data_IF_395790296626
#
_entry.id   IF_395790296626
#
_cell.length_a   1.000
_cell.length_b   1.000
_cell.length_c   1.000
_cell.angle_alpha   90.00
_cell.angle_beta   90.00
_cell.angle_gamma   90.00
#
_symmetry.space_group_name_H-M   'P 1'
#
loop_
_entity.id
_entity.type
_entity.pdbx_description
1 polymer ?
#
# COMPACT_ATOMS: atom_id res chain seq x y z
N UNK A 1 12.33 -1.02 -1.50
CA UNK A 1 10.46 -0.46 -1.58
C UNK A 1 10.02 -1.62 -1.95
N UNK A 2 8.80 -2.74 -1.57
CA UNK A 2 8.55 -4.08 -1.94
C UNK A 2 6.88 -3.60 -2.25
N UNK A 3 6.39 -3.97 -3.58
CA UNK A 3 4.79 -3.36 -3.79
C UNK A 3 4.45 -5.34 -3.49
N UNK A 4 3.22 -5.13 -3.37
CA UNK A 4 2.35 -6.61 -2.68
C UNK A 4 2.12 -7.32 -3.87
N UNK A 5 1.43 -6.33 -5.31
CA UNK A 5 0.93 -6.74 -5.86
C UNK A 5 2.14 -7.54 -6.76
N UNK A 6 3.59 -7.68 -7.03
CA UNK A 6 4.61 -7.67 -7.22
C UNK A 6 4.67 -8.81 -6.45
N UNK A 7 4.79 -9.52 -5.35
CA UNK A 7 4.61 -10.77 -4.23
C UNK A 7 3.46 -11.50 -4.56
N UNK A 8 2.48 -10.82 -5.13
CA UNK A 8 1.05 -11.85 -5.29
C UNK A 8 0.74 -12.26 -6.32
N UNK A 9 0.83 -11.54 -7.23
CA UNK A 9 0.74 -11.70 -8.91
C UNK A 9 1.84 -12.28 -9.80
N UNK A 10 1.55 -13.47 -10.15
CA UNK A 10 2.29 -14.02 -11.40
C UNK A 10 1.87 -13.98 -12.61
N UNK A 11 2.35 -13.45 -13.60
CA UNK A 11 2.38 -12.78 -15.26
C UNK A 11 1.00 -13.57 -15.34
N UNK A 12 0.10 -12.72 -15.99
CA UNK A 12 -1.12 -13.41 -16.61
C UNK A 12 -2.05 -13.35 -15.78
N UNK A 13 -1.79 -12.31 -14.45
CA UNK A 13 -3.14 -12.24 -13.45
C UNK A 13 -3.18 -13.36 -12.72
N UNK A 14 -1.59 -14.05 -12.56
CA UNK A 14 -2.37 -15.56 -11.43
C UNK A 14 -1.93 -15.10 -10.54
N UNK A 15 -2.73 -15.46 -9.76
CA UNK A 15 -2.27 -15.28 -7.86
C UNK A 15 -2.03 -16.49 -7.45
N UNK A 16 -0.38 -16.22 -6.55
CA UNK A 16 0.03 -17.71 -5.62
C UNK A 16 -1.01 -17.69 -4.69
N UNK A 17 -0.92 -19.14 -3.89
CA UNK A 17 -1.52 -19.26 -2.78
C UNK A 17 -1.08 -18.41 -1.12
N UNK A 18 -1.93 -18.46 -0.34
CA UNK A 18 -1.68 -17.68 0.74
C UNK A 18 -0.48 -18.10 1.44
N UNK A 19 -0.29 -19.09 1.49
CA UNK A 19 1.25 -19.79 2.30
C UNK A 19 2.53 -19.50 1.40
N UNK A 20 2.15 -19.21 -0.01
CA UNK A 20 3.39 -18.73 -0.92
C UNK A 20 3.54 -17.48 -0.30
N UNK A 21 2.25 -16.64 -0.39
CA UNK A 21 2.82 -15.21 -0.19
C UNK A 21 3.30 -14.75 1.22
N UNK A 22 2.72 -15.60 2.09
CA UNK A 22 3.43 -15.25 3.58
C UNK A 22 4.39 -15.75 3.91
N UNK A 23 5.05 -16.75 3.01
CA UNK A 23 6.09 -16.65 2.79
C UNK A 23 7.02 -15.84 2.33
N UNK A 24 7.10 -14.71 1.08
CA UNK A 24 7.24 -14.26 0.28
C UNK A 24 7.45 -12.81 1.36
N UNK A 25 6.71 -12.38 2.22
CA UNK A 25 6.44 -11.28 2.91
C UNK A 25 7.38 -11.51 4.26
N UNK A 26 7.21 -13.34 4.58
CA UNK A 26 8.20 -12.90 5.73
C UNK A 26 9.81 -13.14 5.58
N UNK A 27 10.47 -13.27 4.19
CA UNK A 27 11.78 -13.09 3.59
C UNK A 27 11.65 -11.55 3.86
N UNK A 28 10.76 -10.54 3.47
CA UNK A 28 11.15 -9.34 3.19
C UNK A 28 10.93 -8.81 4.66
N UNK A 29 10.45 -9.28 5.47
CA UNK A 29 10.16 -8.98 7.12
C UNK A 29 11.30 -9.01 7.41
N UNK A 30 12.21 -9.89 7.64
CA UNK A 30 13.71 -10.17 8.35
C UNK A 30 14.74 -9.32 7.36
N UNK A 31 14.45 -8.18 6.65
CA UNK A 31 15.76 -7.27 6.27
C UNK A 31 15.61 -6.01 7.54
N UNK A 32 16.47 -5.87 7.37
CA UNK A 32 17.48 -4.71 8.11
C UNK A 32 16.17 -3.47 8.07
N UNK A 33 15.66 -3.10 6.97
CA UNK A 33 14.96 -2.21 6.62
C UNK A 33 14.25 -2.32 5.11
N UNK A 34 12.84 -1.74 5.32
CA UNK A 34 12.16 -2.53 4.32
C UNK A 34 10.59 -1.37 4.20
N UNK A 35 10.29 -1.13 2.96
CA UNK A 35 8.72 -0.48 2.89
C UNK A 35 7.96 -1.45 2.18
N UNK A 36 6.52 -1.91 2.69
CA UNK A 36 5.95 -2.64 1.93
C UNK A 36 4.71 -1.91 1.21
N UNK A 37 4.41 -1.88 0.58
CA UNK A 37 3.03 -0.95 -0.29
C UNK A 37 2.09 -1.91 -0.53
N UNK A 38 0.92 -1.90 -0.59
CA UNK A 38 -0.30 -2.30 -0.50
C UNK A 38 -1.33 -2.85 0.10
N UNK A 39 -2.59 -3.10 0.11
CA UNK A 39 -3.70 -3.89 0.65
C UNK A 39 -4.55 -4.84 0.74
N UNK A 40 -3.36 -6.16 0.98
CA UNK A 40 -3.62 -7.39 1.57
C UNK A 40 -3.74 -7.43 2.88
N UNK A 41 -5.28 -7.70 3.13
CA UNK A 41 -5.44 -7.60 4.34
C UNK A 41 -5.42 -9.27 5.18
N UNK A 42 -5.02 -10.05 4.17
CA UNK A 42 -5.01 -11.73 4.91
C UNK A 42 -3.53 -11.25 5.57
N UNK A 43 -2.83 -10.51 4.93
CA UNK A 43 -1.14 -10.65 5.43
C UNK A 43 -0.96 -9.23 6.80
N UNK A 44 -1.74 -8.50 6.84
CA UNK A 44 -1.78 -7.15 7.46
C UNK A 44 -1.37 -7.11 8.83
N UNK A 45 -1.69 -8.30 9.67
CA UNK A 45 -1.37 -8.71 11.08
C UNK A 45 0.33 -8.65 10.75
N UNK A 46 1.03 -9.27 10.30
CA UNK A 46 1.98 -9.90 10.39
C UNK A 46 3.18 -8.34 9.86
N UNK A 47 2.41 -8.04 9.00
CA UNK A 47 3.50 -6.49 8.53
C UNK A 47 2.99 -5.54 9.54
N UNK A 48 1.80 -5.71 10.50
CA UNK A 48 1.54 -4.05 11.46
C UNK A 48 3.10 -4.37 12.29
N UNK A 49 2.71 -6.26 12.94
CA UNK A 49 3.49 -6.09 14.18
C UNK A 49 4.95 -6.36 14.14
N UNK A 50 5.36 -6.35 12.73
CA UNK A 50 6.70 -6.16 12.33
C UNK A 50 7.05 -4.60 12.24
N UNK A 51 6.59 -3.93 11.65
CA UNK A 51 7.03 -2.57 11.24
C UNK A 51 6.79 -1.57 12.13
N UNK A 52 7.67 -0.55 11.97
CA UNK A 52 7.51 0.14 13.17
C UNK A 52 7.35 1.76 12.72
N UNK A 53 6.49 1.76 11.51
CA UNK A 53 5.77 2.71 10.90
C UNK A 53 4.67 2.73 9.91
N UNK A 54 3.63 2.70 10.28
CA UNK A 54 2.46 2.45 9.66
C UNK A 54 1.78 4.00 8.82
N UNK A 55 1.57 4.12 7.56
CA UNK A 55 1.27 4.99 6.98
C UNK A 55 -0.13 4.23 6.16
N UNK A 56 -1.34 5.37 6.54
CA UNK A 56 -2.72 4.61 6.29
C UNK A 56 -3.08 5.67 5.56
N UNK A 57 -3.91 5.52 3.55
CA UNK A 57 -4.09 6.44 2.75
C UNK A 57 -5.38 6.45 3.14
N UNK A 58 -6.52 6.91 4.01
CA UNK A 58 -7.83 7.13 3.90
C UNK A 58 -8.68 8.37 3.13
N UNK A 59 -7.67 7.88 1.54
CA UNK A 59 -8.91 8.78 0.66
C UNK A 59 -10.31 8.70 0.48
N UNK A 60 -11.36 9.48 -0.05
CA UNK A 60 -11.94 9.61 -0.21
C UNK A 60 -12.33 8.45 -1.60
N UNK A 61 -13.62 7.66 -2.01
CA UNK A 61 -13.76 6.87 -2.87
C UNK A 61 -13.40 7.30 -4.20
N UNK A 62 -14.50 8.34 -4.50
CA UNK A 62 -13.80 9.71 -5.74
C UNK A 62 -12.61 9.40 -5.96
N UNK A 63 -11.68 9.82 -5.23
CA UNK A 63 -10.35 10.10 -5.88
C UNK A 63 -9.66 8.74 -5.74
N UNK A 64 -9.99 8.07 -5.43
CA UNK A 64 -9.59 6.17 -5.40
C UNK A 64 -10.02 6.16 -7.14
N UNK A 65 -11.17 6.10 -7.30
CA UNK A 65 -11.86 5.98 -8.89
C UNK A 65 -10.92 6.70 -9.67
N UNK A 66 -11.04 7.92 -9.67
CA UNK A 66 -10.35 9.04 -10.55
C UNK A 66 -8.95 8.37 -10.53
N UNK A 67 -8.14 7.86 -9.76
CA UNK A 67 -6.54 7.53 -9.82
C UNK A 67 -6.62 6.26 -10.86
N UNK A 68 -7.88 5.37 -10.63
CA UNK A 68 -7.81 4.19 -11.46
C UNK A 68 -7.98 4.40 -12.48
N UNK A 69 -8.98 5.15 -13.17
CA UNK A 69 -9.13 6.46 -14.68
C UNK A 69 -7.93 6.33 -14.93
N UNK A 70 -7.25 7.43 -14.50
CA UNK A 70 -6.11 7.90 -15.07
C UNK A 70 -4.91 7.00 -15.21
N UNK A 71 -5.11 6.16 -14.28
CA UNK A 71 -3.61 5.19 -14.32
C UNK A 71 -4.24 4.14 -15.58
N UNK A 72 -5.58 3.58 -15.78
CA UNK A 72 -6.10 2.79 -17.00
C UNK A 72 -5.84 3.42 -18.49
N UNK A 73 -5.92 4.86 -18.65
CA UNK A 73 -5.20 5.45 -19.70
C UNK A 73 -3.91 5.11 -19.33
N UNK A 74 -3.00 6.03 -18.55
CA UNK A 74 -1.68 5.87 -18.83
C UNK A 74 -0.70 4.31 -19.03
N UNK A 75 -1.53 3.54 -18.83
CA UNK A 75 -0.82 1.84 -18.45
C UNK A 75 -1.49 1.34 -19.59
N UNK A 76 -2.29 1.54 -20.02
CA UNK A 76 -3.57 1.37 -21.38
C UNK A 76 -2.35 0.16 -22.06
N UNK A 77 -2.45 -1.45 -22.22
CA UNK A 77 -2.20 -2.11 -22.89
C UNK A 77 -0.71 -2.63 -22.33
N UNK A 78 -0.10 -1.83 -20.93
CA UNK A 78 1.45 -2.13 -20.56
C UNK A 78 0.99 -2.66 -19.37
N UNK A 79 2.09 -3.24 -18.70
CA UNK A 79 2.14 -3.26 -17.33
C UNK A 79 2.69 -2.51 -16.69
N UNK A 80 2.11 -1.88 -15.46
CA UNK A 80 2.47 -0.66 -13.80
C UNK A 80 4.33 -1.20 -13.89
N UNK A 81 4.76 -0.24 -13.38
CA UNK A 81 5.95 -0.49 -12.65
C UNK A 81 5.89 -1.39 -11.35
N UNK A 82 4.79 -0.91 -10.26
CA UNK A 82 4.44 -1.55 -9.55
C UNK A 82 4.21 -3.04 -9.70
N UNK A 83 3.73 -3.59 -10.93
CA UNK A 83 3.42 -4.62 -10.76
C UNK A 83 3.94 -6.04 -11.86
N UNK A 84 3.88 -7.53 -11.39
CA UNK A 84 4.77 -7.90 -12.21
C UNK A 84 4.53 -8.32 -13.85
N UNK A 85 5.59 -8.27 -14.30
CA UNK A 85 5.63 -8.33 -15.85
C UNK A 85 4.53 -9.62 -16.07
N UNK A 86 3.93 -8.85 -17.16
CA UNK A 86 2.91 -9.57 -18.29
C UNK A 86 1.17 -9.68 -17.35
N UNK A 87 1.50 -8.45 -16.09
CA UNK A 87 0.11 -8.00 -15.54
C UNK A 87 -0.55 -6.71 -16.18
N UNK A 88 -0.92 -7.19 -17.83
CA UNK A 88 -0.92 -5.69 -18.24
C UNK A 88 -2.40 -5.14 -17.70
N UNK A 89 -2.16 -4.02 -17.48
CA UNK A 89 -3.56 -2.96 -16.40
C UNK A 89 -4.92 -3.54 -17.31
N UNK A 90 -5.68 -3.58 -15.99
CA UNK A 90 -7.12 -3.79 -16.08
C UNK A 90 -8.05 -3.16 -15.11
N UNK A 91 -9.27 -3.15 -15.40
CA UNK A 91 -10.09 -2.73 -14.54
C UNK A 91 -11.40 -3.40 -14.74
N UNK A 92 -11.55 -4.26 -14.04
CA UNK A 92 -12.89 -4.98 -13.59
C UNK A 92 -13.84 -4.34 -12.61
N UNK A 93 -14.93 -5.44 -13.40
CA UNK A 93 -16.31 -4.26 -11.93
C UNK A 93 -15.85 -5.02 -10.85
N UNK A 94 -15.31 -6.48 -10.24
CA UNK A 94 -14.88 -6.77 -9.35
C UNK A 94 -13.89 -6.12 -8.39
N UNK A 95 -13.00 -5.36 -8.98
CA UNK A 95 -12.51 -4.01 -8.47
C UNK A 95 -12.59 -2.95 -8.70
N UNK A 96 -13.57 -2.27 -9.24
CA UNK A 96 -14.28 -1.07 -8.78
C UNK A 96 -14.99 -1.03 -7.70
N UNK A 97 -16.02 -2.64 -7.42
CA UNK A 97 -16.91 -2.85 -6.59
C UNK A 97 -16.15 -3.01 -5.07
N UNK A 98 -14.95 -3.75 -5.01
CA UNK A 98 -14.12 -3.55 -4.17
C UNK A 98 -14.00 -2.39 -3.43
N UNK A 99 -13.48 -0.68 -4.42
CA UNK A 99 -12.85 0.24 -4.04
C UNK A 99 -14.33 0.84 -3.03
N UNK A 100 -15.61 1.01 -4.01
CA UNK A 100 -16.87 1.50 -3.40
C UNK A 100 -17.14 0.75 -2.30
N UNK A 101 -17.07 -0.19 -1.78
CA UNK A 101 -17.21 -1.33 -0.55
C UNK A 101 -16.46 -0.73 0.46
N UNK A 102 -15.17 -0.41 -0.29
CA UNK A 102 -13.70 -0.24 0.85
C UNK A 102 -14.41 0.39 2.42
N UNK A 103 -14.92 1.66 2.00
CA UNK A 103 -15.49 2.31 3.52
C UNK A 103 -16.28 1.65 4.25
N UNK A 104 -17.46 1.15 4.00
CA UNK A 104 -18.17 0.17 4.44
C UNK A 104 -18.23 -1.73 5.59
N UNK A 105 -17.14 -1.59 4.34
CA UNK A 105 -16.87 -3.26 4.39
C UNK A 105 -15.42 -3.52 5.78
N UNK A 106 -14.36 -2.48 4.58
CA UNK A 106 -12.88 -2.87 5.80
C UNK A 106 -12.55 -1.29 6.77
N UNK A 107 -12.72 0.08 6.14
CA UNK A 107 -12.51 0.73 6.67
C UNK A 107 -12.27 0.67 8.37
N UNK A 108 -13.77 0.70 8.93
CA UNK A 108 -13.69 0.30 10.19
C UNK A 108 -13.23 -0.41 10.87
N UNK A 109 -12.85 -1.75 10.26
CA UNK A 109 -12.08 -2.95 10.85
C UNK A 109 -10.76 -2.11 11.04
N UNK A 110 -9.79 -1.72 9.86
CA UNK A 110 -8.85 -1.22 9.59
C UNK A 110 -8.43 -0.41 10.92
N UNK A 111 -9.44 0.89 10.61
CA UNK A 111 -8.90 1.88 12.28
C UNK A 111 -9.07 1.18 13.58
N UNK A 112 -9.88 0.13 13.86
CA UNK A 112 -9.95 -0.53 15.08
C UNK A 112 -8.40 -1.50 14.82
N UNK A 113 -8.24 -1.86 14.08
CA UNK A 113 -6.48 -2.67 14.37
C UNK A 113 -5.43 -2.08 14.67
N UNK A 114 -5.77 -0.97 13.29
CA UNK A 114 -4.49 0.43 13.90
C UNK A 114 -4.53 0.73 14.98
N UNK A 115 -5.64 1.25 15.74
CA UNK A 115 -6.03 1.48 17.10
C UNK A 115 -5.53 0.91 17.85
N UNK A 116 -5.45 -0.92 18.06
CA UNK A 116 -5.14 -1.38 19.02
C UNK A 116 -3.62 -1.89 19.18
N UNK A 117 -2.60 -0.97 18.31
CA UNK A 117 -1.45 -0.43 18.13
C UNK A 117 -0.80 0.37 18.44
N UNK A 118 -1.85 1.56 19.19
CA UNK A 118 -1.52 3.08 18.97
C UNK A 118 -0.46 2.76 20.20
N UNK A 119 0.43 3.57 20.28
CA UNK A 119 1.57 3.45 21.12
C UNK A 119 2.66 2.66 21.11
N UNK A 120 2.57 1.30 20.79
CA UNK A 120 3.90 1.03 20.40
C UNK A 120 3.97 1.35 19.19
N UNK A 121 3.02 1.65 17.51
CA UNK A 121 3.63 1.75 16.59
C UNK A 121 3.35 3.17 16.17
N UNK A 122 4.15 3.73 15.56
CA UNK A 122 4.29 5.12 14.85
C UNK A 122 3.07 5.01 13.46
N UNK A 123 1.76 5.33 13.78
CA UNK A 123 0.54 5.54 12.87
C UNK A 123 0.61 6.61 12.37
N UNK A 124 0.27 6.94 10.93
CA UNK A 124 0.09 7.78 10.38
C UNK A 124 -1.44 7.97 9.47
N UNK A 125 -1.84 8.83 9.45
CA UNK A 125 -3.15 8.25 8.70
C UNK A 125 -3.20 9.75 7.78
N UNK A 126 -3.33 9.68 6.71
CA UNK A 126 -3.71 11.05 5.74
C UNK A 126 -5.12 10.61 4.77
N UNK A 127 -6.03 12.15 4.92
CA UNK A 127 -6.98 11.87 4.27
C UNK A 127 -7.21 12.16 2.59
N UNK A 128 -5.86 13.42 2.44
CA UNK A 128 -6.39 13.95 1.12
C UNK A 128 -4.26 14.17 1.32
N UNK A 129 -4.26 14.73 -0.57
CA UNK A 129 -2.88 14.47 -0.63
C UNK A 129 -2.21 15.88 -0.51
N UNK A 130 -2.45 16.87 0.56
CA UNK A 130 -2.24 17.93 0.82
C UNK A 130 -1.45 17.77 1.94
N UNK A 131 -2.30 16.72 3.06
CA UNK A 131 -1.50 16.36 4.20
C UNK A 131 -0.30 15.51 3.91
N UNK A 132 -0.52 14.33 2.60
CA UNK A 132 0.54 13.74 2.43
C UNK A 132 1.99 14.54 1.94
N UNK A 133 1.19 15.50 1.27
CA UNK A 133 2.31 16.81 0.67
C UNK A 133 3.44 17.47 1.68
N UNK A 134 2.20 17.85 3.20
CA UNK A 134 3.05 18.62 3.65
C UNK A 134 3.98 17.21 4.63
N UNK A 135 3.76 15.64 4.76
CA UNK A 135 4.34 15.27 5.54
C UNK A 135 5.82 15.21 4.55
N UNK A 136 5.60 15.16 3.21
CA UNK A 136 6.86 14.67 2.38
C UNK A 136 7.83 15.70 2.33
N UNK A 137 7.29 17.00 2.40
CA UNK A 137 8.22 18.34 2.77
C UNK A 137 9.06 18.22 4.11
N UNK A 138 8.02 17.93 5.52
CA UNK A 138 8.44 18.01 6.30
C UNK A 138 9.66 16.61 6.57
N UNK A 139 9.92 15.58 5.70
CA UNK A 139 11.00 14.78 5.75
C UNK A 139 11.82 15.11 5.04
N UNK A 140 11.49 16.03 3.51
CA UNK A 140 12.63 16.21 3.11
C UNK A 140 13.50 17.29 3.40
N UNK A 141 13.13 18.27 4.45
CA UNK A 141 13.58 19.38 5.40
C UNK A 141 14.85 18.50 6.11
N UNK A 142 14.30 17.36 7.15
CA UNK A 142 15.35 16.78 7.92
C UNK A 142 15.77 16.15 7.23
N UNK A 143 16.26 15.27 6.02
CA UNK A 143 17.33 15.13 5.46
C UNK A 143 18.29 15.89 4.87
N UNK A 144 17.38 16.84 4.69
CA UNK A 144 18.52 17.95 3.83
C UNK A 144 19.57 18.82 5.53
N UNK A 145 18.62 18.56 6.29
CA UNK A 145 19.30 18.86 7.52
C UNK A 145 20.72 17.80 7.65
N UNK A 146 20.55 17.01 8.31
CA UNK A 146 20.88 15.58 8.57
C UNK A 146 22.38 15.65 7.24
N UNK A 147 22.51 16.06 5.96
CA UNK A 147 23.05 16.25 4.88
C UNK A 147 23.93 17.56 5.05
N UNK A 148 23.27 18.40 6.00
CA UNK A 148 24.22 19.34 6.37
C UNK A 148 25.25 19.49 7.23
N UNK A 149 25.03 18.51 8.03
CA UNK A 149 25.51 18.34 9.32
C UNK A 149 26.90 16.95 9.83
N UNK A 150 27.06 16.59 8.22
CA UNK A 150 27.43 15.40 7.37
C UNK A 150 29.07 15.95 6.81
#
# INVERSE_FOLDING_TARGET
MFHLDRLFWKAGWKSITREELKREITKVLALDSWIIDGNFGETMNMRIEAADTIIFLDFPVWLCLWNVVKRRIEYSGKTRPDMTEGCNEKIDLEFIMWIVSFPFKRRKANYEKLKSFAGEKNILIYRNRKEVGKFLFDCEIVRNKEKKVQ
#
